data_IF_463390726507
#
_entry.id   IF_463390726507
#
_cell.length_a   1.000
_cell.length_b   1.000
_cell.length_c   1.000
_cell.angle_alpha   90.00
_cell.angle_beta   90.00
_cell.angle_gamma   90.00
#
_symmetry.space_group_name_H-M   'P 1'
#
loop_
_entity.id
_entity.type
_entity.pdbx_description
1 polymer ?
#
# COMPACT_ATOMS: atom_id res chain seq x y z
N UNK A 1 -20.24 25.23 -17.15
CA UNK A 1 -20.60 26.50 -16.81
C UNK A 1 -20.17 27.76 -17.73
N UNK A 2 -20.60 28.87 -17.97
CA UNK A 2 -20.52 29.62 -18.91
C UNK A 2 -19.15 30.52 -18.29
N UNK A 3 -18.38 30.66 -19.05
CA UNK A 3 -16.93 31.18 -19.36
C UNK A 3 -15.93 30.29 -18.81
N UNK A 4 -15.81 28.93 -18.94
CA UNK A 4 -15.13 27.65 -18.65
C UNK A 4 -14.56 26.86 -19.76
N UNK A 5 -13.51 27.06 -20.39
CA UNK A 5 -13.09 26.22 -21.59
C UNK A 5 -11.72 25.81 -21.06
N UNK A 6 -11.81 24.41 -22.13
CA UNK A 6 -11.45 23.44 -21.87
C UNK A 6 -10.37 22.91 -23.04
N UNK A 7 -9.08 22.75 -23.08
CA UNK A 7 -8.43 21.92 -24.08
C UNK A 7 -7.56 20.50 -23.57
N UNK A 8 -7.63 19.87 -24.97
CA UNK A 8 -6.74 18.50 -24.66
C UNK A 8 -5.86 18.13 -25.91
N UNK A 9 -4.83 17.99 -24.87
CA UNK A 9 -3.51 18.28 -25.92
C UNK A 9 -2.84 16.92 -25.45
N UNK A 10 -2.69 16.09 -26.31
CA UNK A 10 -1.53 14.91 -26.21
C UNK A 10 -0.22 14.64 -26.67
N UNK A 11 0.62 15.09 -25.94
CA UNK A 11 1.68 15.24 -26.07
C UNK A 11 2.67 13.79 -25.79
N UNK A 12 3.37 13.68 -27.03
CA UNK A 12 3.57 12.22 -27.84
C UNK A 12 5.06 12.01 -27.05
N UNK A 13 6.01 12.95 -26.49
CA UNK A 13 7.37 12.90 -26.39
C UNK A 13 7.70 13.37 -24.91
N UNK A 14 8.49 12.86 -24.24
CA UNK A 14 9.05 13.45 -22.89
C UNK A 14 9.59 14.46 -22.80
N UNK A 15 9.32 15.41 -21.93
CA UNK A 15 10.16 16.92 -21.93
C UNK A 15 9.74 18.30 -21.56
N UNK A 16 9.05 19.30 -20.98
CA UNK A 16 8.92 20.33 -20.95
C UNK A 16 8.14 21.00 -21.72
N UNK A 17 6.53 20.96 -21.44
CA UNK A 17 6.02 22.10 -22.66
C UNK A 17 5.65 22.69 -21.57
N UNK A 18 5.75 24.42 -22.80
CA UNK A 18 5.12 25.71 -22.30
C UNK A 18 3.37 25.81 -23.10
N UNK A 19 2.93 26.17 -22.36
CA UNK A 19 1.46 26.80 -22.86
C UNK A 19 1.55 28.08 -22.03
N UNK A 20 0.67 28.66 -23.37
CA UNK A 20 0.05 30.41 -22.86
C UNK A 20 -1.33 29.99 -23.38
N UNK A 21 -1.95 30.43 -22.22
CA UNK A 21 -3.49 30.59 -22.79
C UNK A 21 -3.75 32.61 -22.66
N UNK A 22 -4.53 33.23 -23.65
CA UNK A 22 -4.75 34.27 -23.85
C UNK A 22 -6.63 34.07 -23.85
N UNK A 23 -7.25 34.70 -22.87
CA UNK A 23 -8.34 35.30 -23.01
C UNK A 23 -8.66 36.54 -23.54
N UNK A 24 -9.45 36.11 -25.29
CA UNK A 24 -9.94 37.66 -25.33
C UNK A 24 -11.51 38.04 -25.52
N UNK A 25 -11.87 39.08 -25.87
CA UNK A 25 -13.40 39.18 -25.61
C UNK A 25 -13.42 40.63 -27.09
N UNK A 26 -13.81 39.72 -28.25
CA UNK A 26 -14.03 40.07 -29.50
C UNK A 26 -12.26 40.52 -29.65
N UNK A 27 -12.12 41.86 -30.38
CA UNK A 27 -10.78 42.30 -30.21
C UNK A 27 -9.94 42.51 -29.31
N UNK A 28 -10.32 42.14 -28.25
CA UNK A 28 -9.57 43.40 -26.82
C UNK A 28 -9.04 41.80 -26.04
N UNK A 29 -8.11 41.60 -25.67
CA UNK A 29 -7.26 40.96 -24.89
C UNK A 29 -7.34 41.06 -23.67
N UNK A 30 -7.86 40.39 -22.38
CA UNK A 30 -8.31 40.37 -21.16
C UNK A 30 -7.36 40.37 -20.82
N UNK A 31 -6.26 38.93 -21.00
CA UNK A 31 -5.26 38.89 -20.33
C UNK A 31 -4.37 36.99 -20.90
N UNK A 32 -3.11 36.82 -20.43
CA UNK A 32 -2.73 35.81 -20.61
C UNK A 32 -2.13 35.00 -19.18
N UNK A 33 -2.18 33.86 -19.58
CA UNK A 33 -1.57 32.93 -17.85
C UNK A 33 -0.55 31.87 -19.17
N UNK A 34 0.72 32.48 -19.09
CA UNK A 34 1.62 31.25 -19.37
C UNK A 34 1.75 30.53 -17.90
N UNK A 35 1.99 28.90 -18.81
CA UNK A 35 2.08 27.83 -17.08
C UNK A 35 3.22 26.71 -18.12
N UNK A 36 3.89 25.70 -17.18
CA UNK A 36 5.16 24.85 -17.97
C UNK A 36 4.33 23.77 -16.95
N UNK A 37 4.15 22.74 -18.11
CA UNK A 37 3.90 20.78 -17.44
C UNK A 37 5.46 20.18 -18.08
N UNK A 38 5.74 19.21 -16.91
CA UNK A 38 6.48 18.32 -17.70
C UNK A 38 6.34 17.21 -17.74
N UNK A 39 6.19 16.65 -18.67
CA UNK A 39 5.94 15.20 -19.33
C UNK A 39 6.47 14.15 -19.36
N UNK A 40 6.82 12.94 -18.39
CA UNK A 40 7.52 12.21 -18.16
C UNK A 40 7.07 10.58 -18.39
N UNK A 41 7.68 9.96 -19.82
CA UNK A 41 6.68 8.43 -19.57
C UNK A 41 7.63 7.60 -18.26
N UNK A 42 6.53 7.33 -17.63
CA UNK A 42 6.73 6.38 -16.35
C UNK A 42 6.83 6.85 -14.63
N UNK A 43 6.66 8.15 -14.62
CA UNK A 43 6.75 8.75 -13.43
C UNK A 43 5.57 8.89 -12.53
N UNK A 44 4.66 7.73 -11.99
CA UNK A 44 3.66 7.36 -11.21
C UNK A 44 4.36 7.04 -9.70
N UNK A 45 5.69 6.75 -9.44
CA UNK A 45 6.26 6.05 -8.85
C UNK A 45 7.25 6.72 -7.48
N UNK A 46 7.16 8.22 -7.37
CA UNK A 46 7.89 8.88 -6.61
C UNK A 46 6.87 10.15 -6.21
N UNK A 47 5.42 10.53 -6.06
CA UNK A 47 4.79 10.98 -5.84
C UNK A 47 4.55 11.01 -4.14
N UNK A 48 4.65 9.46 -3.42
CA UNK A 48 4.42 9.30 -2.16
C UNK A 48 5.65 8.63 -1.29
N UNK A 49 7.16 9.83 -1.30
CA UNK A 49 7.65 9.48 -0.53
C UNK A 49 7.49 9.76 1.22
N UNK A 50 6.35 10.09 1.27
CA UNK A 50 5.83 9.94 2.57
C UNK A 50 5.02 8.70 3.34
N UNK A 51 5.25 8.34 4.18
CA UNK A 51 4.49 7.18 4.69
C UNK A 51 2.95 7.44 4.69
N UNK A 52 1.90 6.43 3.86
CA UNK A 52 0.71 6.65 3.85
C UNK A 52 0.51 6.31 5.64
N UNK A 53 0.55 7.16 6.23
CA UNK A 53 -0.42 6.55 7.77
C UNK A 53 -1.83 6.51 7.49
N UNK A 54 -2.73 7.19 6.77
CA UNK A 54 -3.94 6.66 7.03
C UNK A 54 -4.08 5.26 6.56
N UNK A 55 -3.48 4.57 5.42
CA UNK A 55 -3.44 3.15 5.11
C UNK A 55 -2.84 2.29 6.04
N UNK A 56 -1.49 2.35 6.84
CA UNK A 56 -0.89 1.92 7.65
C UNK A 56 -1.99 1.82 9.03
N UNK A 57 -2.58 2.77 9.27
CA UNK A 57 -3.49 2.77 10.52
C UNK A 57 -4.83 1.96 10.30
N UNK A 58 -5.45 1.94 9.13
CA UNK A 58 -6.36 1.23 8.58
C UNK A 58 -5.82 -0.54 8.18
N UNK A 59 -4.98 -1.21 8.27
CA UNK A 59 -4.44 -1.92 8.14
C UNK A 59 -4.28 -2.85 9.01
N UNK A 60 -3.70 -1.83 10.40
CA UNK A 60 -3.61 -2.36 11.78
C UNK A 60 -4.98 -2.54 12.62
N UNK A 61 -5.96 -1.81 12.00
CA UNK A 61 -7.52 -2.28 12.85
C UNK A 61 -7.89 -3.55 11.96
N UNK A 62 -7.57 -3.49 10.70
CA UNK A 62 -8.01 -4.53 9.77
C UNK A 62 -7.54 -6.15 10.22
N UNK A 63 -6.61 -6.03 10.45
CA UNK A 63 -5.53 -7.49 11.08
C UNK A 63 -5.53 -7.43 12.65
N UNK A 64 -6.05 -6.63 13.68
CA UNK A 64 -6.63 -6.51 14.85
C UNK A 64 -4.93 -6.17 15.57
N UNK A 65 -3.88 -5.45 14.77
CA UNK A 65 -2.75 -5.32 15.21
C UNK A 65 -2.93 -3.19 15.52
N UNK A 66 -1.74 -3.13 16.29
CA UNK A 66 -1.67 -1.58 16.24
C UNK A 66 -0.38 -0.57 15.57
N UNK A 67 -1.01 0.30 15.37
CA UNK A 67 -0.23 1.30 14.60
C UNK A 67 0.83 2.20 15.84
N UNK A 68 2.62 2.19 15.17
CA UNK A 68 2.81 2.70 16.05
C UNK A 68 3.27 4.16 15.67
N UNK A 69 3.25 5.42 15.83
CA UNK A 69 4.25 6.34 15.41
C UNK A 69 5.60 6.66 16.53
N UNK A 70 6.22 7.87 16.36
CA UNK A 70 7.41 8.62 16.90
C UNK A 70 7.27 8.42 18.45
N UNK A 71 5.95 8.75 18.69
CA UNK A 71 5.96 9.35 19.91
C UNK A 71 5.39 8.22 21.13
N UNK A 72 4.88 7.15 20.25
CA UNK A 72 4.59 5.36 20.97
C UNK A 72 5.77 4.45 20.91
N UNK A 73 6.67 4.58 20.54
CA UNK A 73 7.93 3.95 19.90
C UNK A 73 8.11 2.89 20.87
N UNK A 74 8.32 3.90 22.24
CA UNK A 74 8.43 3.00 23.02
C UNK A 74 7.86 1.81 23.50
N UNK A 75 6.86 1.80 23.59
CA UNK A 75 5.61 1.05 23.99
C UNK A 75 5.76 -0.62 23.06
N UNK A 76 6.11 -0.36 21.64
CA UNK A 76 6.70 -1.52 20.63
C UNK A 76 7.07 -2.77 21.39
N UNK A 77 8.16 -2.75 22.22
CA UNK A 77 8.77 -3.97 22.67
C UNK A 77 7.72 -4.85 23.66
N UNK A 78 6.99 -4.04 24.21
CA UNK A 78 5.83 -4.52 25.09
C UNK A 78 4.60 -5.15 24.04
N UNK A 79 4.32 -4.12 23.08
CA UNK A 79 3.42 -5.03 21.77
C UNK A 79 3.78 -6.25 21.19
N UNK A 80 5.02 -6.06 20.84
CA UNK A 80 5.60 -7.64 20.31
C UNK A 80 5.79 -8.62 21.89
N UNK A 81 5.64 -8.48 22.40
CA UNK A 81 5.92 -9.97 23.92
C UNK A 81 4.55 -9.97 23.88
N UNK A 82 3.30 -9.20 23.78
CA UNK A 82 2.11 -9.51 23.91
C UNK A 82 1.68 -10.20 22.56
N UNK A 83 1.76 -9.65 21.74
CA UNK A 83 1.97 -9.95 20.51
C UNK A 83 1.27 -11.56 20.11
N UNK A 84 0.47 -12.24 20.64
CA UNK A 84 -0.02 -13.58 19.96
C UNK A 84 0.45 -13.79 18.66
N UNK A 85 1.32 -13.56 17.73
CA UNK A 85 1.90 -13.86 17.12
C UNK A 85 2.51 -15.52 17.47
N UNK A 86 1.84 -15.91 18.31
CA UNK A 86 1.89 -17.42 18.24
C UNK A 86 2.59 -18.02 17.37
N UNK A 87 3.69 -18.74 16.78
CA UNK A 87 4.18 -19.30 15.91
C UNK A 87 3.25 -20.80 15.99
N UNK A 88 2.25 -20.44 14.91
CA UNK A 88 1.63 -21.56 14.70
C UNK A 88 2.73 -22.87 13.99
N UNK A 89 3.67 -23.37 15.09
CA UNK A 89 4.00 -24.62 14.90
C UNK A 89 3.47 -25.84 14.22
N UNK A 90 3.05 -25.80 13.12
CA UNK A 90 2.26 -26.93 12.55
C UNK A 90 3.30 -28.36 12.88
N UNK A 91 3.02 -28.61 14.42
CA UNK A 91 3.92 -30.33 14.10
C UNK A 91 3.42 -31.29 13.86
N UNK A 92 4.10 -31.61 12.53
CA UNK A 92 3.84 -32.97 12.09
C UNK A 92 4.37 -34.29 13.07
N UNK A 93 3.28 -34.03 13.89
CA UNK A 93 3.43 -35.48 14.78
C UNK A 93 3.65 -36.91 14.00
N UNK A 94 4.69 -37.67 13.69
CA UNK A 94 4.52 -38.95 13.01
C UNK A 94 3.88 -40.15 13.75
N UNK A 95 2.63 -40.27 13.58
CA UNK A 95 1.35 -40.96 13.97
C UNK A 95 2.54 -42.20 14.55
N UNK A 96 2.88 -43.04 13.12
CA UNK A 96 4.07 -44.52 13.30
C UNK A 96 4.61 -44.56 14.35
N UNK A 97 5.18 -43.20 15.06
CA UNK A 97 6.01 -43.71 16.05
C UNK A 97 5.47 -43.37 17.62
N UNK A 98 4.05 -43.32 17.43
CA UNK A 98 3.37 -43.25 19.15
C UNK A 98 3.44 -44.81 19.34
N UNK A 99 3.26 -45.31 20.85
CA UNK A 99 3.84 -46.69 21.54
C UNK A 99 2.78 -47.61 20.96
N UNK A 100 1.29 -46.72 21.15
CA UNK A 100 -0.03 -47.60 20.91
C UNK A 100 0.22 -48.16 19.69
N UNK A 101 0.25 -47.50 18.68
CA UNK A 101 0.43 -48.38 17.71
C UNK A 101 1.18 -49.74 17.57
N UNK A 102 2.32 -50.25 18.02
CA UNK A 102 2.85 -51.39 18.66
C UNK A 102 2.12 -51.95 18.89
N UNK A 103 1.45 -51.69 20.19
CA UNK A 103 0.52 -52.20 21.11
C UNK A 103 -0.65 -52.95 19.97
N UNK A 104 -1.62 -52.53 19.34
CA UNK A 104 -2.20 -52.56 18.30
C UNK A 104 -2.20 -53.49 17.75
N UNK A 105 -0.98 -53.45 16.88
CA UNK A 105 -0.29 -54.61 16.10
C UNK A 105 -0.12 -55.55 16.87
N UNK A 106 0.27 -55.73 17.65
CA UNK A 106 0.86 -57.03 18.72
C UNK A 106 -0.66 -57.80 19.41
N UNK A 107 -1.67 -56.68 18.97
CA UNK A 107 -3.59 -57.23 19.76
C UNK A 107 -4.02 -57.62 18.71
N UNK A 108 -3.83 -57.50 17.46
CA UNK A 108 -4.16 -57.53 15.88
C UNK A 108 -3.04 -59.14 15.61
N UNK A 109 -2.33 -58.95 15.63
CA UNK A 109 -1.44 -60.46 15.66
C UNK A 109 -1.58 -61.62 16.44
N UNK A 110 -1.83 -61.37 17.76
CA UNK A 110 -2.88 -62.08 18.62
C UNK A 110 -3.93 -62.56 19.05
N UNK A 111 -4.93 -61.70 18.44
CA UNK A 111 -5.90 -62.46 17.84
C UNK A 111 -6.04 -63.38 16.59
#
# INVERSE_FOLDING_TARGET
EPGIYSATVQAEQTGVYEFEVEAMLDDESLGSAPFAVRREDGVAEHFAIQQNRPLLERVSQLTGGEYFSLDNLADLPEAIRFSQAGIVETQVLPLWSMPINFLLLILLKAG
#
